data_IF_991571007039
#
_entry.id   IF_991571007039
#
_cell.length_a   1.000
_cell.length_b   1.000
_cell.length_c   1.000
_cell.angle_alpha   90.00
_cell.angle_beta   90.00
_cell.angle_gamma   90.00
#
_symmetry.space_group_name_H-M   'P 1'
#
loop_
_entity.id
_entity.type
_entity.pdbx_description
1 polymer ?
#
# COMPACT_ATOMS: atom_id res chain seq x y z
N UNK A 1 -11.92 36.46 13.46
CA UNK A 1 -11.30 35.54 12.89
C UNK A 1 -12.25 36.41 11.23
N UNK A 2 -10.57 36.80 10.73
CA UNK A 2 -11.17 37.72 9.25
C UNK A 2 -11.18 36.65 8.26
N UNK A 3 -12.21 37.00 6.96
CA UNK A 3 -12.47 36.97 6.22
C UNK A 3 -11.37 36.07 5.39
N UNK A 4 -10.19 36.20 4.99
CA UNK A 4 -8.67 36.17 4.89
C UNK A 4 -8.29 34.93 5.43
N UNK A 5 -8.71 34.90 6.83
CA UNK A 5 -8.32 33.59 8.03
C UNK A 5 -8.82 32.29 7.42
N UNK A 6 -10.44 32.31 7.46
CA UNK A 6 -11.40 31.19 6.65
C UNK A 6 -10.77 30.59 5.31
N UNK A 7 -10.32 31.80 4.41
CA UNK A 7 -9.86 31.21 3.41
C UNK A 7 -8.67 30.61 3.18
N UNK A 8 -7.90 31.18 4.08
CA UNK A 8 -6.31 30.16 3.84
C UNK A 8 -6.70 28.97 4.68
N UNK A 9 -7.31 28.56 5.48
CA UNK A 9 -7.57 27.14 6.51
C UNK A 9 -8.32 26.56 5.07
N UNK A 10 -9.59 26.84 4.57
CA UNK A 10 -9.94 25.92 3.50
C UNK A 10 -9.14 25.71 2.22
N UNK A 11 -8.70 26.05 1.53
CA UNK A 11 -7.03 25.89 0.68
C UNK A 11 -6.69 25.07 1.60
N UNK A 12 -6.10 25.48 2.93
CA UNK A 12 -4.96 24.00 3.43
C UNK A 12 -5.76 23.19 3.29
N UNK A 13 -7.36 23.00 3.96
CA UNK A 13 -7.74 22.11 3.99
C UNK A 13 -7.68 20.62 2.83
N UNK A 14 -8.23 21.89 1.39
CA UNK A 14 -8.02 20.96 0.23
C UNK A 14 -7.04 20.31 -0.05
N UNK A 15 -5.76 21.03 0.22
CA UNK A 15 -4.25 20.54 -0.40
C UNK A 15 -3.99 19.63 0.55
N UNK A 16 -4.44 19.49 1.43
CA UNK A 16 -4.16 18.43 2.75
C UNK A 16 -4.97 16.64 2.25
N UNK A 17 -6.48 17.35 1.93
CA UNK A 17 -7.00 16.50 1.10
C UNK A 17 -6.42 15.35 -0.17
N UNK A 18 -6.17 16.41 -1.18
CA UNK A 18 -5.74 16.09 -2.58
C UNK A 18 -4.60 15.25 -1.93
N UNK A 19 -3.78 15.64 -0.95
CA UNK A 19 -2.22 15.02 -0.47
C UNK A 19 -2.47 13.65 -0.51
N UNK A 20 -3.60 13.50 0.42
CA UNK A 20 -4.12 12.43 1.50
C UNK A 20 -4.58 11.19 0.68
N UNK A 21 -5.54 11.88 -1.08
CA UNK A 21 -6.34 11.14 -1.76
C UNK A 21 -4.98 10.50 -2.45
N UNK A 22 -4.23 10.82 -2.99
CA UNK A 22 -2.98 10.84 -4.28
C UNK A 22 -2.15 9.74 -3.31
N UNK A 23 -1.32 9.91 -1.87
CA UNK A 23 -1.21 8.58 -1.29
C UNK A 23 -1.93 7.68 -1.35
N UNK A 24 -2.95 7.03 -1.48
CA UNK A 24 -4.19 6.58 -1.26
C UNK A 24 -4.18 5.38 -2.60
N UNK A 25 -4.68 6.56 -3.65
CA UNK A 25 -4.19 6.19 -4.79
C UNK A 25 -3.00 5.23 -5.39
N UNK A 26 -1.96 5.89 -4.88
CA UNK A 26 -0.70 5.41 -5.50
C UNK A 26 -0.35 4.14 -4.75
N UNK A 27 -0.88 3.70 -3.51
CA UNK A 27 -0.56 2.63 -2.61
C UNK A 27 -1.46 1.43 -3.87
N UNK A 28 -2.70 1.31 -3.89
CA UNK A 28 -3.58 0.47 -5.12
C UNK A 28 -2.55 0.12 -6.45
N UNK A 29 -1.96 1.73 -6.97
CA UNK A 29 -1.41 1.74 -8.12
C UNK A 29 0.00 0.27 -7.91
N UNK A 30 0.43 0.84 -7.17
CA UNK A 30 1.93 -0.22 -6.66
C UNK A 30 0.82 -1.61 -6.57
N UNK A 31 -0.24 -2.19 -5.96
CA UNK A 31 -0.51 -3.50 -6.10
C UNK A 31 -0.71 -4.02 -7.26
N UNK A 32 -1.27 -3.48 -7.90
CA UNK A 32 -2.03 -3.52 -9.35
C UNK A 32 -0.47 -4.33 -10.01
N UNK A 33 0.70 -3.14 -10.24
CA UNK A 33 1.51 -3.39 -10.89
C UNK A 33 2.44 -4.36 -10.06
N UNK A 34 2.63 -4.72 -9.09
CA UNK A 34 2.86 -5.70 -8.54
C UNK A 34 2.79 -7.00 -8.81
N UNK A 35 0.96 -7.13 -8.80
CA UNK A 35 0.37 -8.29 -9.51
C UNK A 35 0.74 -8.76 -10.94
N UNK A 36 0.45 -7.59 -11.90
CA UNK A 36 1.12 -7.40 -13.16
C UNK A 36 2.73 -8.32 -13.38
N UNK A 37 3.51 -7.66 -12.33
CA UNK A 37 5.24 -7.96 -12.63
C UNK A 37 5.17 -9.35 -12.17
N UNK A 38 4.93 -10.11 -11.18
CA UNK A 38 4.33 -11.26 -10.54
C UNK A 38 4.02 -12.41 -11.20
N UNK A 39 2.73 -11.77 -12.66
CA UNK A 39 2.54 -12.41 -13.52
C UNK A 39 3.57 -12.68 -14.65
N UNK A 40 4.37 -12.03 -14.79
CA UNK A 40 5.07 -11.79 -15.67
C UNK A 40 6.22 -12.81 -15.28
N UNK A 41 6.68 -12.71 -14.11
CA UNK A 41 8.11 -13.23 -13.24
C UNK A 41 7.50 -14.88 -13.26
N UNK A 42 6.32 -14.97 -13.22
CA UNK A 42 5.47 -16.26 -13.25
C UNK A 42 5.65 -17.19 -14.34
N UNK A 43 6.03 -16.68 -15.29
CA UNK A 43 5.46 -16.89 -16.72
C UNK A 43 7.04 -17.43 -17.36
N UNK A 44 7.76 -16.58 -16.85
CA UNK A 44 9.08 -16.92 -16.98
C UNK A 44 10.02 -17.82 -16.40
N UNK A 45 9.45 -17.84 -14.95
CA UNK A 45 9.68 -18.63 -13.95
C UNK A 45 9.39 -20.06 -15.45
N UNK A 46 8.18 -20.49 -15.25
CA UNK A 46 7.43 -21.69 -16.40
C UNK A 46 8.28 -22.06 -17.35
N UNK A 47 8.68 -21.07 -18.07
CA UNK A 47 9.63 -21.16 -19.41
C UNK A 47 10.93 -21.54 -19.00
N UNK A 48 11.82 -20.68 -18.06
CA UNK A 48 13.02 -21.40 -17.56
C UNK A 48 13.02 -22.92 -17.26
N UNK A 49 11.99 -23.23 -16.22
CA UNK A 49 11.85 -24.32 -15.91
C UNK A 49 11.59 -25.32 -16.87
N UNK A 50 10.57 -25.46 -18.19
CA UNK A 50 10.37 -25.64 -19.13
C UNK A 50 11.52 -25.87 -20.18
N UNK A 51 12.15 -25.25 -20.62
CA UNK A 51 13.81 -25.38 -21.27
C UNK A 51 15.17 -25.77 -20.42
N UNK A 52 15.01 -26.39 -18.81
CA UNK A 52 16.05 -26.96 -18.74
C UNK A 52 17.14 -26.22 -17.28
N UNK A 53 16.58 -24.67 -17.77
CA UNK A 53 17.50 -23.70 -17.30
C UNK A 53 17.29 -23.08 -15.31
N UNK A 54 17.58 -23.89 -14.51
CA UNK A 54 17.12 -24.24 -13.32
C UNK A 54 17.91 -23.40 -12.88
N UNK A 55 18.75 -22.44 -13.00
CA UNK A 55 19.84 -21.79 -12.45
C UNK A 55 18.84 -20.34 -12.55
N UNK A 56 18.38 -20.13 -14.06
CA UNK A 56 17.66 -18.71 -14.24
C UNK A 56 15.98 -18.74 -13.62
N UNK A 57 15.34 -20.07 -13.56
CA UNK A 57 14.17 -20.47 -12.70
C UNK A 57 14.54 -19.92 -11.65
N UNK A 58 15.51 -20.05 -10.80
CA UNK A 58 15.75 -19.94 -8.92
C UNK A 58 16.18 -18.33 -8.81
N UNK A 59 16.44 -17.71 -9.90
CA UNK A 59 16.88 -15.81 -9.84
C UNK A 59 15.58 -15.78 -9.99
N UNK A 60 14.66 -15.85 -10.66
CA UNK A 60 13.77 -15.82 -10.69
C UNK A 60 12.81 -15.58 -9.64
N UNK A 61 12.49 -17.10 -9.46
CA UNK A 61 12.03 -17.17 -7.73
C UNK A 61 12.57 -15.76 -6.88
N UNK A 62 13.74 -15.68 -6.62
CA UNK A 62 14.70 -14.81 -5.27
C UNK A 62 13.96 -13.28 -6.08
N UNK A 63 14.06 -12.51 -7.44
CA UNK A 63 13.58 -11.69 -7.85
C UNK A 63 12.14 -11.34 -7.70
N UNK A 64 11.14 -12.34 -7.82
CA UNK A 64 9.84 -12.42 -7.13
C UNK A 64 9.60 -12.06 -5.27
N UNK A 65 10.62 -12.53 -4.75
CA UNK A 65 10.17 -12.34 -3.63
C UNK A 65 10.92 -10.86 -2.66
N UNK A 66 12.12 -10.38 -3.56
CA UNK A 66 12.42 -8.82 -3.45
C UNK A 66 11.23 -8.14 -4.05
N UNK A 67 10.76 -7.83 -4.75
CA UNK A 67 10.04 -7.43 -5.68
C UNK A 67 8.77 -7.07 -4.48
N UNK A 68 8.25 -8.45 -3.76
CA UNK A 68 6.99 -8.11 -2.78
C UNK A 68 7.74 -7.76 -1.93
N UNK A 69 8.73 -7.93 -1.02
CA UNK A 69 9.30 -7.07 -0.10
C UNK A 69 9.20 -5.74 -0.34
N UNK A 70 9.95 -5.45 -1.49
CA UNK A 70 10.52 -3.63 -2.03
C UNK A 70 8.41 -3.09 -1.95
N UNK A 71 7.48 -3.66 -2.36
CA UNK A 71 6.71 -3.00 -2.43
C UNK A 71 5.69 -3.34 -1.06
N UNK A 72 6.22 -4.13 -0.14
CA UNK A 72 5.26 -4.09 0.96
C UNK A 72 6.18 -3.10 2.42
N UNK A 73 7.47 -2.68 1.88
CA UNK A 73 8.21 -1.57 2.78
C UNK A 73 7.28 -0.09 2.05
N UNK A 74 7.53 -0.16 0.52
CA UNK A 74 7.11 1.41 0.07
C UNK A 74 5.31 1.53 0.42
N UNK A 75 4.36 0.14 0.31
CA UNK A 75 2.95 0.23 0.81
C UNK A 75 2.71 0.76 2.25
N UNK A 76 3.79 0.09 2.97
CA UNK A 76 3.38 0.63 4.61
C UNK A 76 4.18 2.14 5.23
N UNK A 77 5.34 2.44 4.36
CA UNK A 77 5.75 4.32 4.44
C UNK A 77 4.27 5.00 3.64
N UNK A 78 3.93 4.54 2.62
CA UNK A 78 2.66 5.23 1.95
C UNK A 78 2.03 5.24 2.78
N UNK A 79 1.26 3.89 3.76
CA UNK A 79 0.33 3.45 4.84
C UNK A 79 0.72 5.28 6.11
N UNK A 80 1.80 4.76 6.20
CA UNK A 80 2.49 5.74 7.73
C UNK A 80 2.24 7.11 7.58
N UNK A 81 2.81 7.47 5.97
CA UNK A 81 2.41 9.16 5.56
C UNK A 81 0.58 9.45 5.44
N UNK A 82 0.18 8.90 5.18
CA UNK A 82 -1.44 8.53 4.62
C UNK A 82 -1.91 8.94 6.42
N UNK A 83 -1.70 8.61 7.45
CA UNK A 83 -2.13 8.35 8.98
C UNK A 83 -1.75 9.80 9.27
N UNK A 84 -0.16 10.60 9.24
CA UNK A 84 -0.12 11.94 9.34
C UNK A 84 -0.97 12.70 8.77
N UNK A 85 -1.34 12.43 7.90
CA UNK A 85 -2.34 13.47 6.38
C UNK A 85 -3.47 13.50 7.23
N UNK A 86 -3.80 12.29 7.79
CA UNK A 86 -5.40 11.96 8.26
C UNK A 86 -5.54 12.79 9.16
N UNK A 87 -4.34 12.66 10.29
CA UNK A 87 -4.13 13.68 11.82
C UNK A 87 -4.01 15.29 11.01
N UNK A 88 -3.68 15.65 10.48
CA UNK A 88 -3.65 17.03 10.13
C UNK A 88 -4.71 17.78 9.27
N UNK A 89 -5.19 16.74 8.33
CA UNK A 89 -7.10 17.24 8.43
C UNK A 89 -8.12 17.07 8.85
N UNK A 90 -7.99 16.45 9.96
CA UNK A 90 -8.68 16.40 11.26
C UNK A 90 -8.72 17.61 12.21
N UNK A 91 -7.16 18.08 12.16
CA UNK A 91 -7.31 19.34 13.25
C UNK A 91 -7.49 20.50 12.52
N UNK A 92 -7.47 20.59 11.22
CA UNK A 92 -8.03 21.77 10.12
C UNK A 92 -9.78 21.45 9.92
N UNK A 93 -9.91 20.25 9.91
CA UNK A 93 -11.28 20.15 9.67
C UNK A 93 -11.95 20.91 11.39
N UNK A 94 -11.63 20.44 12.45
CA UNK A 94 -11.88 21.47 13.66
C UNK A 94 -12.08 22.84 13.73
N UNK A 95 -10.65 23.36 13.88
CA UNK A 95 -10.41 24.16 13.37
C UNK A 95 -11.21 25.27 12.56
N UNK A 96 -11.54 24.96 11.56
CA UNK A 96 -12.48 25.78 10.45
C UNK A 96 -13.99 25.56 10.96
N UNK A 97 -14.58 24.10 11.53
CA UNK A 97 -15.70 23.93 11.99
C UNK A 97 -15.76 24.98 13.09
N UNK A 98 -15.04 25.21 14.43
CA UNK A 98 -14.64 26.11 15.05
C UNK A 98 -15.63 27.50 14.72
N UNK A 99 -14.67 27.79 13.66
CA UNK A 99 -14.69 29.34 12.64
C UNK A 99 -15.38 29.58 12.46
N UNK A 100 -16.58 28.64 11.83
CA UNK A 100 -17.32 28.57 10.75
C UNK A 100 -19.10 28.18 11.87
N UNK A 101 -18.67 28.32 12.72
CA UNK A 101 -19.45 27.81 14.59
C UNK A 101 -20.78 26.55 13.66
N UNK A 102 -20.18 25.95 12.63
CA UNK A 102 -21.12 24.95 11.96
C UNK A 102 -20.87 23.85 12.54
N UNK A 103 -21.90 23.00 12.90
CA UNK A 103 -21.85 21.77 13.52
C UNK A 103 -21.44 20.52 12.59
N UNK A 104 -20.23 20.65 12.11
CA UNK A 104 -19.31 18.70 11.60
C UNK A 104 -19.83 18.57 10.57
N UNK A 105 -18.86 19.18 9.54
CA UNK A 105 -19.03 18.71 7.66
C UNK A 105 -17.74 17.49 8.33
N UNK A 106 -18.12 16.25 8.93
CA UNK A 106 -17.29 14.82 9.08
C UNK A 106 -17.10 14.46 8.14
N UNK A 107 -16.35 14.86 7.16
CA UNK A 107 -16.13 14.02 5.59
C UNK A 107 -15.05 12.98 6.19
N UNK A 108 -14.12 13.34 6.90
CA UNK A 108 -12.89 12.09 7.28
C UNK A 108 -13.51 10.80 8.40
N UNK A 109 -14.83 11.72 8.86
CA UNK A 109 -15.34 10.08 10.24
C UNK A 109 -16.23 9.56 9.16
N UNK A 110 -16.93 9.70 8.18
CA UNK A 110 -17.67 9.11 7.25
C UNK A 110 -16.98 8.26 6.53
N UNK A 111 -15.30 8.85 6.08
CA UNK A 111 -14.87 7.55 5.32
C UNK A 111 -14.92 6.39 6.37
N UNK A 112 -13.40 6.92 7.57
CA UNK A 112 -13.24 6.07 7.93
C UNK A 112 -14.09 5.10 8.89
N UNK A 113 -15.78 5.54 8.38
CA UNK A 113 -16.83 4.39 9.37
C UNK A 113 -17.13 3.47 8.39
N UNK A 114 -17.46 4.38 6.50
CA UNK A 114 -17.52 3.77 5.93
C UNK A 114 -16.44 2.22 5.27
N UNK A 115 -15.22 2.71 6.04
CA UNK A 115 -13.91 1.65 5.94
C UNK A 115 -13.98 0.12 6.16
N UNK A 116 -14.38 -1.16 5.63
CA UNK A 116 -14.33 -2.11 6.30
C UNK A 116 -13.47 -2.57 7.11
N UNK A 117 -13.30 -3.19 8.30
CA UNK A 117 -11.94 -3.24 9.13
C UNK A 117 -11.30 -4.35 8.69
N UNK A 118 -10.02 -3.73 8.78
CA UNK A 118 -9.07 -4.85 7.62
C UNK A 118 -8.82 -5.67 8.89
N UNK A 119 -9.20 -7.01 8.41
CA UNK A 119 -9.32 -8.23 8.83
C UNK A 119 -7.46 -8.57 9.83
N UNK A 120 -7.68 -8.57 10.64
CA UNK A 120 -6.33 -9.00 11.42
C UNK A 120 -6.13 -10.28 11.68
N UNK A 121 -4.80 -11.07 11.12
CA UNK A 121 -4.49 -12.90 10.95
C UNK A 121 -3.80 -12.80 11.87
N UNK A 122 -3.68 -13.52 13.07
CA UNK A 122 -2.41 -13.98 13.54
C UNK A 122 -1.63 -12.61 13.81
N UNK A 123 -1.91 -10.86 14.27
CA UNK A 123 -1.56 -10.27 14.59
C UNK A 123 -1.25 -9.67 13.41
N UNK A 124 -1.09 -9.96 12.37
CA UNK A 124 -0.02 -9.24 11.30
C UNK A 124 -1.50 -8.79 10.51
N UNK A 125 -1.46 -7.78 9.96
CA UNK A 125 -2.69 -6.87 8.69
C UNK A 125 -2.67 -8.14 7.71
N UNK A 126 -3.72 -8.68 6.90
CA UNK A 126 -3.92 -9.69 6.13
C UNK A 126 -3.02 -9.07 5.49
N UNK A 127 -2.77 -7.89 4.62
CA UNK A 127 -1.55 -7.51 3.35
C UNK A 127 -0.15 -7.93 3.75
N UNK A 128 0.33 -8.31 5.03
CA UNK A 128 1.53 -8.25 5.91
C UNK A 128 1.74 -9.88 5.66
N UNK A 129 0.65 -10.79 5.63
CA UNK A 129 0.53 -11.98 5.84
C UNK A 129 0.25 -12.40 4.27
N UNK A 130 -0.23 -12.07 3.87
CA UNK A 130 -0.36 -12.07 1.77
C UNK A 130 1.04 -12.26 1.16
N UNK A 131 1.97 -10.87 1.97
CA UNK A 131 2.96 -10.81 1.47
C UNK A 131 4.09 -12.00 2.12
N UNK A 132 4.33 -12.39 3.31
CA UNK A 132 4.71 -13.02 3.79
C UNK A 132 5.23 -14.17 3.17
N UNK A 133 3.34 -15.22 2.90
CA UNK A 133 2.97 -16.37 2.44
C UNK A 133 4.02 -16.29 0.99
N UNK A 134 3.60 -14.75 0.04
CA UNK A 134 4.12 -14.57 -1.39
C UNK A 134 5.60 -15.02 -1.27
N UNK A 135 6.04 -14.44 -0.62
CA UNK A 135 7.94 -14.32 -0.15
C UNK A 135 8.30 -15.75 0.01
N UNK A 136 7.57 -16.55 0.76
CA UNK A 136 7.93 -18.01 1.36
C UNK A 136 7.68 -18.84 0.45
N UNK A 137 6.45 -18.78 -0.51
CA UNK A 137 6.48 -19.77 -1.42
C UNK A 137 7.23 -19.28 -2.66
N UNK A 138 8.12 -17.97 -2.99
CA UNK A 138 8.53 -17.87 -4.03
C UNK A 138 10.21 -18.75 -3.58
N UNK A 139 10.30 -18.05 -2.34
CA UNK A 139 12.06 -18.49 -1.99
C UNK A 139 11.85 -20.24 -1.99
N UNK A 140 10.41 -20.65 -1.22
CA UNK A 140 10.95 -22.39 -1.52
C UNK A 140 11.28 -22.63 -2.89
N UNK A 141 10.17 -22.09 -3.93
CA UNK A 141 10.32 -22.42 -5.30
C UNK A 141 11.66 -22.59 -5.97
N UNK A 142 12.68 -21.76 -5.62
CA UNK A 142 13.89 -20.80 -5.84
C UNK A 142 14.79 -21.99 -4.85
N UNK A 143 14.72 -22.16 -3.68
CA UNK A 143 15.70 -23.66 -3.44
C UNK A 143 15.28 -24.51 -3.84
N UNK A 144 13.82 -24.94 -4.02
CA UNK A 144 13.35 -26.23 -5.05
C UNK A 144 14.17 -26.44 -5.95
N UNK A 145 13.88 -25.23 -6.84
CA UNK A 145 14.76 -25.75 -8.62
C UNK A 145 16.22 -25.63 -8.21
N UNK A 146 16.61 -24.79 -7.62
CA UNK A 146 18.53 -24.85 -7.43
C UNK A 146 19.27 -26.31 -6.37
N UNK A 147 18.27 -27.03 -5.23
CA UNK A 147 18.63 -28.23 -4.80
C UNK A 147 18.22 -29.43 -5.30
N UNK A 148 17.23 -29.41 -6.06
CA UNK A 148 16.64 -31.07 -6.08
C UNK A 148 16.22 -30.60 -7.60
N UNK A 149 16.13 -29.63 -8.65
CA UNK A 149 16.20 -29.86 -10.14
C UNK A 149 17.41 -29.64 -10.47
N UNK A 150 18.08 -29.05 -10.40
CA UNK A 150 19.73 -28.71 -10.85
C UNK A 150 21.16 -30.21 -10.72
#
# INVERSE_FOLDING_TARGET
MIEGERETLAIALDHAWRWYENRRGRAVLLLQILVLWLAILGTAYGVAVQAGQYGLAGSLGVLAAVSVAATDLETSRLRASAQLGAEAVTELQGRLADALSTETMRLNQREQAGRPPTPTFLGLDSGRWLAFVSIAVAFAGSLYTWLFLS
#
